data_IF_817671091918
#
_entry.id   IF_817671091918
#
_cell.length_a   1.000
_cell.length_b   1.000
_cell.length_c   1.000
_cell.angle_alpha   90.00
_cell.angle_beta   90.00
_cell.angle_gamma   90.00
#
_symmetry.space_group_name_H-M   'P 1'
#
loop_
_entity.id
_entity.type
_entity.pdbx_description
1 polymer ?
#
# COMPACT_ATOMS: atom_id res chain seq x y z
N UNK A 1 -14.82 -17.16 -10.20
CA UNK A 1 -14.36 -17.63 -8.61
C UNK A 1 -15.15 -16.61 -7.93
N UNK A 2 -15.83 -16.69 -6.63
CA UNK A 2 -17.01 -16.38 -5.93
C UNK A 2 -16.12 -15.49 -5.05
N UNK A 3 -17.05 -14.00 -4.95
CA UNK A 3 -16.28 -13.23 -3.90
C UNK A 3 -15.83 -13.92 -2.61
N UNK A 4 -16.30 -14.90 -2.13
CA UNK A 4 -15.98 -15.42 -0.71
C UNK A 4 -14.56 -16.27 -1.11
N UNK A 5 -14.45 -16.90 -2.36
CA UNK A 5 -13.34 -17.33 -2.41
C UNK A 5 -11.66 -16.29 -2.55
N UNK A 6 -12.82 -15.26 -3.09
CA UNK A 6 -11.21 -13.82 -3.62
C UNK A 6 -11.25 -13.42 -1.67
N UNK A 7 -11.83 -13.15 -0.89
CA UNK A 7 -11.90 -13.14 0.21
C UNK A 7 -10.92 -14.07 0.91
N UNK A 8 -11.40 -15.31 1.10
CA UNK A 8 -10.67 -16.27 1.57
C UNK A 8 -8.72 -16.01 0.99
N UNK A 9 -8.34 -15.74 -0.34
CA UNK A 9 -7.39 -15.60 -1.11
C UNK A 9 -6.49 -14.84 -0.10
N UNK A 10 -7.23 -13.71 -0.24
CA UNK A 10 -6.58 -12.46 0.76
C UNK A 10 -6.41 -12.50 1.74
N UNK A 11 -6.96 -13.75 2.67
CA UNK A 11 -7.14 -13.64 4.24
C UNK A 11 -6.03 -14.64 4.52
N UNK A 12 -5.76 -15.80 3.55
CA UNK A 12 -4.58 -16.98 3.33
C UNK A 12 -3.00 -16.02 2.90
N UNK A 13 -3.38 -14.94 2.16
CA UNK A 13 -2.10 -14.52 1.32
C UNK A 13 -2.03 -13.77 2.74
N UNK A 14 -2.37 -12.79 3.71
CA UNK A 14 -2.32 -12.08 4.88
C UNK A 14 -1.59 -12.95 6.12
N UNK A 15 -2.10 -13.95 6.05
CA UNK A 15 -1.92 -14.80 7.63
C UNK A 15 -0.44 -15.13 6.78
N UNK A 16 -0.04 -15.79 5.28
CA UNK A 16 1.14 -16.48 5.36
C UNK A 16 2.29 -15.37 5.69
N UNK A 17 2.06 -14.49 5.21
CA UNK A 17 3.10 -12.66 5.21
C UNK A 17 3.06 -12.54 7.00
N UNK A 18 1.94 -12.30 7.76
CA UNK A 18 2.57 -12.19 9.20
C UNK A 18 2.85 -13.46 9.70
N UNK A 19 2.84 -14.58 9.40
CA UNK A 19 3.67 -15.87 9.48
C UNK A 19 5.23 -15.69 9.15
N UNK A 20 5.48 -15.39 7.97
CA UNK A 20 6.53 -15.03 7.77
C UNK A 20 7.42 -14.23 8.45
N UNK A 21 7.19 -13.18 8.89
CA UNK A 21 6.87 -11.83 9.37
C UNK A 21 7.63 -12.38 11.18
N UNK A 22 6.56 -12.88 11.89
CA UNK A 22 6.93 -13.22 12.98
C UNK A 22 8.21 -14.29 13.58
N UNK A 23 7.78 -15.34 12.30
CA UNK A 23 8.93 -16.30 12.33
C UNK A 23 10.27 -15.96 11.99
N UNK A 24 10.41 -14.77 11.49
CA UNK A 24 11.88 -13.74 11.20
C UNK A 24 12.21 -13.10 12.45
N UNK A 25 11.00 -12.54 13.09
CA UNK A 25 11.59 -11.66 14.65
C UNK A 25 12.06 -12.99 15.64
N UNK A 26 10.95 -14.03 15.75
CA UNK A 26 11.33 -15.38 16.61
C UNK A 26 12.25 -15.63 16.36
N UNK A 27 13.43 -15.40 15.50
CA UNK A 27 15.05 -16.04 15.00
C UNK A 27 14.84 -17.36 14.44
N UNK A 28 13.73 -17.65 13.98
CA UNK A 28 13.43 -18.82 13.10
C UNK A 28 14.22 -18.87 11.72
N UNK A 29 15.38 -19.53 11.35
CA UNK A 29 16.47 -19.37 10.63
C UNK A 29 16.05 -19.86 9.22
N UNK A 30 14.98 -20.54 9.22
CA UNK A 30 14.56 -21.11 7.86
C UNK A 30 13.62 -19.85 7.69
N UNK A 31 12.77 -19.41 8.24
CA UNK A 31 11.90 -18.18 7.60
C UNK A 31 12.40 -17.04 7.19
N UNK A 32 13.63 -17.14 8.09
CA UNK A 32 14.64 -15.75 7.14
C UNK A 32 15.34 -15.85 6.28
N UNK A 33 15.30 -17.14 5.99
CA UNK A 33 16.53 -17.52 4.59
C UNK A 33 15.48 -17.32 3.48
N UNK A 34 14.05 -17.44 4.08
CA UNK A 34 13.01 -17.59 3.18
C UNK A 34 12.68 -16.60 2.33
N UNK A 35 12.41 -15.31 3.36
CA UNK A 35 12.30 -13.96 2.98
C UNK A 35 13.41 -13.82 2.49
N UNK A 36 14.67 -14.04 3.09
CA UNK A 36 15.96 -13.24 2.31
C UNK A 36 16.12 -13.80 1.08
N UNK A 37 15.98 -15.35 0.38
CA UNK A 37 15.47 -15.79 -0.99
C UNK A 37 14.47 -15.02 -1.81
N UNK A 38 13.18 -14.79 -1.45
CA UNK A 38 12.16 -13.80 -2.09
C UNK A 38 12.19 -12.59 -2.21
N UNK A 39 13.74 -11.81 -1.47
CA UNK A 39 13.93 -10.43 -1.33
C UNK A 39 14.71 -10.49 -2.82
N UNK A 40 15.77 -11.84 -3.17
CA UNK A 40 17.00 -11.79 -3.94
C UNK A 40 16.32 -12.20 -5.57
N UNK A 41 15.46 -12.81 -5.81
CA UNK A 41 14.57 -13.32 -6.75
C UNK A 41 14.31 -12.25 -7.81
N UNK A 42 14.90 -11.81 -8.65
CA UNK A 42 15.11 -10.98 -9.92
C UNK A 42 13.61 -10.90 -10.53
N UNK A 43 13.20 -12.16 -10.99
CA UNK A 43 12.03 -12.29 -11.99
C UNK A 43 10.95 -13.40 -11.62
N UNK A 44 9.53 -13.90 -11.94
CA UNK A 44 8.83 -14.86 -11.42
C UNK A 44 9.40 -16.01 -11.72
N UNK A 45 10.56 -16.41 -12.61
CA UNK A 45 10.64 -17.58 -12.59
C UNK A 45 11.64 -18.29 -11.49
N UNK A 46 12.55 -17.13 -10.71
CA UNK A 46 13.14 -16.92 -9.46
C UNK A 46 12.46 -17.32 -8.32
N UNK A 47 11.00 -16.72 -8.22
CA UNK A 47 10.27 -17.07 -7.07
C UNK A 47 9.42 -18.10 -7.14
N UNK A 48 9.01 -18.68 -8.38
CA UNK A 48 8.86 -19.90 -8.55
C UNK A 48 9.73 -21.25 -7.86
N UNK A 49 11.23 -21.14 -7.92
CA UNK A 49 12.22 -22.09 -7.48
C UNK A 49 12.10 -21.61 -5.81
N UNK A 50 11.34 -20.71 -5.03
CA UNK A 50 11.23 -20.71 -3.64
C UNK A 50 10.22 -20.99 -2.94
N UNK A 51 10.51 -22.47 -2.31
CA UNK A 51 9.32 -23.55 -1.74
C UNK A 51 8.56 -22.53 -1.20
N UNK A 52 8.79 -21.82 -0.17
CA UNK A 52 7.90 -21.15 0.57
C UNK A 52 6.80 -19.92 0.07
N UNK A 53 7.15 -19.78 -1.51
CA UNK A 53 6.41 -19.20 -2.53
C UNK A 53 5.06 -19.91 -2.99
N UNK A 54 5.78 -21.98 -3.51
CA UNK A 54 5.08 -22.49 -3.62
C UNK A 54 3.94 -23.50 -3.20
N UNK A 55 4.00 -23.30 -1.54
CA UNK A 55 3.40 -23.31 -0.07
C UNK A 55 2.16 -22.35 -0.15
N UNK A 56 2.24 -21.15 -0.30
CA UNK A 56 1.75 -20.09 -0.94
C UNK A 56 0.31 -20.41 -1.43
N UNK A 57 1.01 -20.80 -2.68
CA UNK A 57 0.16 -20.90 -3.84
C UNK A 57 -0.95 -22.27 -3.61
N UNK A 58 -0.17 -22.95 -3.30
CA UNK A 58 -1.23 -24.18 -2.81
C UNK A 58 -2.08 -24.09 -1.71
N UNK A 59 -1.43 -23.02 -0.51
CA UNK A 59 -2.65 -22.88 0.35
C UNK A 59 -3.88 -22.18 0.41
N UNK A 60 -3.50 -20.80 -1.04
CA UNK A 60 -4.54 -20.47 -1.76
C UNK A 60 -5.79 -20.97 -2.52
N UNK A 61 -5.41 -21.95 -3.06
CA UNK A 61 -5.96 -23.16 -3.89
C UNK A 61 -5.20 -24.58 -4.48
N UNK A 62 -5.25 -25.48 -3.60
CA UNK A 62 -4.93 -26.97 -3.94
C UNK A 62 -4.98 -27.37 -5.35
N UNK A 63 -5.56 -27.23 -5.79
CA UNK A 63 -6.14 -27.37 -7.41
C UNK A 63 -7.07 -26.33 -8.61
N UNK A 64 -6.43 -26.11 -9.37
CA UNK A 64 -6.97 -25.27 -10.45
C UNK A 64 -7.15 -23.82 -10.57
N UNK A 65 -6.12 -23.30 -9.69
CA UNK A 65 -6.29 -21.72 -9.80
C UNK A 65 -5.66 -21.14 -11.44
N UNK A 66 -6.15 -20.48 -11.81
CA UNK A 66 -5.83 -19.75 -12.92
C UNK A 66 -4.49 -19.45 -13.41
N UNK A 67 -3.51 -19.58 -14.08
CA UNK A 67 -1.91 -18.88 -14.43
C UNK A 67 -1.99 -18.16 -13.86
N UNK A 68 -2.65 -16.83 -14.41
CA UNK A 68 -2.41 -15.50 -14.28
C UNK A 68 -2.66 -14.84 -12.56
N UNK A 69 -3.33 -15.94 -12.14
CA UNK A 69 -3.30 -15.85 -10.70
C UNK A 69 -3.01 -16.11 -9.87
N UNK A 70 -1.87 -17.59 -10.17
CA UNK A 70 -0.88 -17.89 -9.50
C UNK A 70 0.45 -17.01 -10.06
N UNK A 71 0.78 -16.73 -10.92
CA UNK A 71 1.90 -15.49 -11.17
C UNK A 71 1.47 -14.27 -10.20
N UNK A 72 0.24 -13.54 -10.35
CA UNK A 72 -0.22 -12.42 -9.14
C UNK A 72 0.50 -13.04 -7.82
N UNK A 73 -0.35 -14.06 -7.17
CA UNK A 73 0.23 -14.90 -6.11
C UNK A 73 1.43 -14.83 -5.76
N UNK A 74 2.35 -15.45 -6.73
CA UNK A 74 3.62 -15.52 -6.92
C UNK A 74 4.68 -13.48 -6.47
N UNK A 75 4.31 -13.20 -7.39
CA UNK A 75 4.66 -11.54 -7.24
C UNK A 75 4.63 -10.96 -5.89
N UNK A 76 3.11 -11.21 -5.40
CA UNK A 76 2.52 -10.40 -4.00
C UNK A 76 3.54 -11.58 -2.92
N UNK A 77 3.77 -12.80 -3.03
CA UNK A 77 4.66 -13.34 -1.90
C UNK A 77 6.36 -12.55 -1.90
N UNK A 78 6.90 -12.22 -3.17
CA UNK A 78 8.10 -11.87 -3.44
C UNK A 78 7.79 -10.25 -2.86
N UNK A 79 6.99 -9.26 -3.31
CA UNK A 79 6.97 -8.18 -3.08
C UNK A 79 6.43 -7.46 -1.07
N UNK A 80 5.83 -8.53 -0.78
CA UNK A 80 5.62 -8.53 0.91
C UNK A 80 6.81 -8.84 1.15
N UNK A 81 7.53 -9.91 0.68
CA UNK A 81 8.83 -9.70 1.76
C UNK A 81 9.21 -8.79 2.08
N UNK A 82 9.34 -7.64 0.99
CA UNK A 82 9.89 -6.56 1.32
C UNK A 82 8.75 -5.93 2.52
N UNK A 83 7.93 -5.80 2.70
CA UNK A 83 6.87 -4.93 3.78
C UNK A 83 7.42 -5.50 4.92
N UNK A 84 7.59 -4.49 6.12
CA UNK A 84 7.56 -4.42 7.42
C UNK A 84 6.76 -5.01 8.21
N UNK A 85 6.39 -5.20 9.55
CA UNK A 85 5.09 -4.99 10.33
C UNK A 85 5.26 -4.17 10.60
N UNK A 86 3.75 -3.26 10.90
CA UNK A 86 4.17 -2.05 11.53
C UNK A 86 2.69 -2.24 12.17
N UNK A 87 3.04 -1.43 13.54
CA UNK A 87 1.76 -1.67 14.34
C UNK A 87 0.61 -1.14 13.77
N UNK A 88 0.72 0.28 13.06
CA UNK A 88 -0.63 1.29 12.60
C UNK A 88 -0.82 1.05 11.54
N UNK A 89 -2.28 0.84 10.44
CA UNK A 89 -2.56 0.78 9.27
C UNK A 89 -3.11 2.29 9.40
N UNK A 90 -2.80 3.61 8.74
CA UNK A 90 -3.55 4.38 8.45
C UNK A 90 -3.93 5.02 7.15
N UNK A 91 -4.38 4.28 6.07
CA UNK A 91 -5.15 4.16 5.35
C UNK A 91 -4.84 3.56 4.12
N UNK A 92 -5.16 3.41 2.90
CA UNK A 92 -4.51 2.73 1.67
C UNK A 92 -3.17 2.63 1.35
N UNK A 93 -2.83 1.78 0.45
CA UNK A 93 -1.18 2.03 -0.11
C UNK A 93 -1.17 3.47 -0.85
N UNK A 94 -2.11 3.48 -1.74
CA UNK A 94 -2.09 4.72 -2.31
C UNK A 94 -1.93 6.28 -1.57
N UNK A 95 -3.05 6.11 -0.72
CA UNK A 95 -3.00 7.67 0.70
C UNK A 95 -2.00 7.24 0.96
N UNK A 96 -0.64 6.15 1.73
CA UNK A 96 0.39 6.25 2.26
C UNK A 96 1.06 7.15 1.09
N UNK A 97 1.03 6.41 0.04
CA UNK A 97 2.37 7.08 -0.99
C UNK A 97 2.30 8.66 -1.54
N UNK A 98 0.90 9.14 -1.22
CA UNK A 98 1.11 10.46 -1.28
C UNK A 98 1.75 11.17 -0.20
N UNK A 99 1.51 11.18 0.99
CA UNK A 99 2.07 11.58 2.14
C UNK A 99 3.92 11.77 2.15
N UNK A 100 3.83 12.81 2.59
CA UNK A 100 5.39 12.94 3.89
C UNK A 100 5.65 11.64 4.58
N UNK A 101 7.19 12.28 4.92
CA UNK A 101 7.42 10.89 6.12
C UNK A 101 7.27 11.20 7.39
N UNK A 102 6.49 12.26 7.59
CA UNK A 102 5.55 12.82 9.01
C UNK A 102 3.90 11.87 8.63
N UNK A 103 3.98 11.92 7.90
CA UNK A 103 2.22 11.25 7.12
C UNK A 103 1.51 12.53 7.24
N UNK A 104 1.80 13.30 6.78
CA UNK A 104 1.22 14.70 6.45
C UNK A 104 1.10 14.72 5.04
N UNK A 105 -0.40 15.96 4.80
CA UNK A 105 -0.67 15.89 3.38
C UNK A 105 0.29 16.88 2.69
N UNK A 106 0.63 16.70 1.64
CA UNK A 106 1.45 17.82 1.24
C UNK A 106 0.31 18.20 -0.28
N UNK A 107 0.60 19.48 0.07
CA UNK A 107 -0.85 20.00 -0.96
C UNK A 107 -0.62 19.52 -2.47
N UNK A 108 -1.40 20.22 -3.01
CA UNK A 108 -1.47 19.65 -5.00
C UNK A 108 -0.04 20.21 -5.57
N UNK A 109 0.15 21.63 -5.02
CA UNK A 109 1.38 22.59 -5.24
C UNK A 109 3.09 22.48 -4.37
N UNK A 110 2.91 21.52 -3.61
CA UNK A 110 3.91 21.35 -2.85
C UNK A 110 4.69 19.88 -3.35
N UNK A 111 5.46 20.19 -4.37
CA UNK A 111 6.77 19.08 -4.86
C UNK A 111 7.62 19.17 -3.50
N UNK A 112 8.16 17.76 -3.35
CA UNK A 112 9.26 17.53 -2.59
C UNK A 112 8.95 16.74 -1.11
N UNK A 113 7.83 16.25 -0.86
CA UNK A 113 7.92 15.53 0.38
C UNK A 113 7.04 14.03 0.14
N UNK A 114 6.56 14.29 -0.74
CA UNK A 114 6.52 12.72 -0.79
C UNK A 114 6.78 11.54 -0.71
N UNK A 115 6.03 10.55 -0.19
CA UNK A 115 6.84 9.11 0.13
C UNK A 115 7.69 8.75 -1.78
N UNK A 116 6.12 8.55 -2.32
CA UNK A 116 6.70 8.42 -3.84
C UNK A 116 6.50 9.27 -4.85
N UNK A 117 7.04 10.46 -5.58
CA UNK A 117 6.82 11.07 -6.30
C UNK A 117 5.18 10.69 -6.96
N UNK A 118 4.99 12.01 -7.77
CA UNK A 118 3.54 11.43 -8.64
C UNK A 118 3.92 11.16 -9.98
N UNK A 119 5.33 11.27 -10.56
CA UNK A 119 5.75 11.07 -11.76
C UNK A 119 5.89 9.16 -11.60
N UNK A 120 6.51 8.86 -10.18
CA UNK A 120 7.06 7.37 -9.64
C UNK A 120 5.62 6.84 -9.55
N UNK A 121 4.78 7.72 -8.82
CA UNK A 121 3.17 7.28 -8.46
C UNK A 121 2.36 6.52 -9.64
N UNK A 122 2.89 7.92 -10.64
CA UNK A 122 1.60 7.57 -12.02
C UNK A 122 2.57 6.02 -12.94
N UNK A 123 3.69 6.18 -13.44
CA UNK A 123 4.39 5.13 -13.71
C UNK A 123 3.95 3.91 -12.58
N UNK A 124 4.42 3.76 -11.69
CA UNK A 124 3.54 2.43 -11.31
C UNK A 124 2.48 1.79 -11.68
N UNK A 125 1.57 3.01 -11.10
CA UNK A 125 -0.10 2.55 -11.79
C UNK A 125 -0.40 2.10 -13.35
N UNK A 126 0.73 3.13 -14.23
CA UNK A 126 0.43 2.17 -15.33
C UNK A 126 0.83 1.04 -15.61
N UNK A 127 1.95 0.85 -15.19
CA UNK A 127 2.94 -0.60 -15.17
C UNK A 127 1.70 -1.78 -14.67
N UNK A 128 1.06 -1.18 -13.31
CA UNK A 128 -0.01 -2.52 -12.96
C UNK A 128 -1.07 -2.65 -13.90
N UNK A 129 -1.75 -1.74 -14.58
CA UNK A 129 -2.82 -1.69 -15.52
C UNK A 129 -2.15 -2.07 -16.89
N UNK A 130 -0.88 -2.13 -17.68
CA UNK A 130 -0.22 -3.11 -18.47
C UNK A 130 -0.28 -4.32 -18.18
N UNK A 131 0.26 -4.69 -16.71
CA UNK A 131 0.01 -6.21 -16.49
C UNK A 131 -1.29 -6.58 -16.40
N UNK A 132 -2.53 -6.03 -16.18
CA UNK A 132 -4.02 -6.34 -15.88
C UNK A 132 -4.30 -6.72 -17.15
N UNK A 133 -4.20 -5.70 -18.61
CA UNK A 133 -4.44 -6.02 -19.88
C UNK A 133 -2.96 -7.21 -19.93
N UNK A 134 -2.03 -7.79 -19.53
CA UNK A 134 -1.38 -8.95 -20.24
C UNK A 134 -1.67 -10.28 -19.86
N UNK A 135 -1.42 -11.02 -20.79
CA UNK A 135 -1.35 -12.52 -20.95
C UNK A 135 -1.17 -13.09 -20.20
N UNK A 136 -1.42 -14.28 -19.07
CA UNK A 136 -0.97 -15.15 -18.47
C UNK A 136 0.64 -15.60 -18.60
N UNK A 137 0.97 -15.63 -20.19
CA UNK A 137 2.59 -15.87 -20.23
C UNK A 137 3.19 -14.95 -20.71
N UNK A 138 2.86 -13.69 -20.12
CA UNK A 138 3.72 -12.75 -20.62
C UNK A 138 4.60 -12.29 -19.35
N UNK A 139 5.68 -12.85 -18.84
CA UNK A 139 6.99 -13.09 -17.98
C UNK A 139 7.54 -11.37 -17.87
N UNK A 140 7.58 -10.79 -18.87
CA UNK A 140 8.48 -9.28 -19.07
C UNK A 140 7.20 -8.70 -18.09
N UNK A 141 6.13 -8.52 -18.42
CA UNK A 141 4.87 -7.64 -17.64
C UNK A 141 4.52 -7.71 -16.48
N UNK A 142 5.37 -9.06 -16.00
CA UNK A 142 5.24 -9.49 -14.49
C UNK A 142 6.37 -8.96 -13.95
N UNK A 143 7.71 -9.09 -14.41
CA UNK A 143 9.34 -8.41 -13.86
C UNK A 143 8.98 -7.23 -13.74
N UNK A 144 8.59 -6.89 -14.49
CA UNK A 144 8.42 -5.25 -14.82
C UNK A 144 7.55 -4.95 -13.61
N UNK A 145 6.68 -4.93 -13.66
CA UNK A 145 5.43 -5.31 -12.13
C UNK A 145 6.45 -5.38 -10.84
N UNK A 146 6.80 -6.72 -10.91
CA UNK A 146 6.93 -6.93 -9.40
C UNK A 146 8.59 -5.72 -9.19
N UNK A 147 9.30 -5.20 -9.93
CA UNK A 147 10.62 -4.37 -9.98
C UNK A 147 9.71 -2.99 -9.29
N UNK A 148 8.41 -2.66 -9.98
CA UNK A 148 7.64 -1.66 -10.29
C UNK A 148 7.27 -1.83 -8.45
N UNK A 149 6.68 -2.74 -8.20
CA UNK A 149 6.00 -2.84 -6.45
C UNK A 149 6.66 -3.00 -5.47
N UNK A 150 7.91 -3.76 -5.95
CA UNK A 150 9.30 -3.51 -4.46
C UNK A 150 9.46 -2.16 -4.60
N UNK A 151 10.27 -1.56 -5.63
CA UNK A 151 10.72 0.20 -5.58
C UNK A 151 9.80 0.89 -4.48
N UNK A 152 7.64 0.50 -4.99
CA UNK A 152 6.85 1.30 -4.21
C UNK A 152 6.97 0.97 -3.07
N UNK A 153 6.52 -0.24 -2.56
CA UNK A 153 6.39 -0.26 -1.05
C UNK A 153 7.79 -0.42 -0.39
N UNK A 154 9.29 -0.35 -1.21
CA UNK A 154 10.16 0.05 0.11
C UNK A 154 10.03 1.78 0.66
N UNK A 155 9.41 2.57 -0.50
CA UNK A 155 9.20 3.63 0.16
C UNK A 155 7.99 4.29 1.01
N UNK A 156 6.55 3.64 0.59
CA UNK A 156 5.33 3.66 1.62
C UNK A 156 5.74 2.15 2.48
N UNK A 157 6.45 1.42 2.41
CA UNK A 157 6.05 0.20 3.77
C UNK A 157 6.37 0.88 5.02
N UNK A 158 6.85 1.55 5.69
CA UNK A 158 7.05 2.32 6.48
C UNK A 158 5.71 3.24 7.23
N UNK A 159 4.76 3.23 6.42
CA UNK A 159 3.68 4.19 6.42
C UNK A 159 2.47 3.72 7.18
N UNK A 160 2.67 2.14 7.17
CA UNK A 160 1.62 1.68 7.27
C UNK A 160 0.53 1.71 6.85
N UNK A 161 0.28 1.18 5.57
CA UNK A 161 -0.66 1.07 4.66
C UNK A 161 -1.65 -0.65 5.08
N UNK A 162 -3.09 -0.46 4.96
CA UNK A 162 -4.11 -1.56 4.77
C UNK A 162 -3.38 -3.08 3.76
N UNK A 163 -3.16 -3.54 4.48
CA UNK A 163 -2.04 -4.89 3.63
C UNK A 163 -3.66 -5.62 2.84
N UNK A 164 -4.29 -6.16 3.39
CA UNK A 164 -5.32 -6.72 2.94
C UNK A 164 -5.99 -5.96 1.62
N UNK A 165 -5.95 -4.66 1.94
CA UNK A 165 -6.61 -3.59 0.77
C UNK A 165 -5.04 -3.54 -0.42
N UNK A 166 -4.25 -3.86 -0.14
CA UNK A 166 -3.51 -3.21 -1.22
C UNK A 166 -3.09 -5.07 -1.87
N UNK A 167 -3.04 -6.48 -1.13
CA UNK A 167 -2.91 -7.36 -1.59
C UNK A 167 -4.38 -7.36 -2.96
N UNK A 168 -5.69 -7.17 -2.17
CA UNK A 168 -6.84 -6.92 -2.78
C UNK A 168 -6.54 -6.28 -4.39
N UNK A 169 -5.94 -5.23 -4.19
CA UNK A 169 -5.74 -3.86 -5.40
C UNK A 169 -4.90 -4.69 -6.23
N UNK A 170 -3.85 -5.57 -5.80
CA UNK A 170 -3.25 -6.26 -6.86
C UNK A 170 -3.70 -7.44 -7.40
N UNK A 171 -4.43 -8.48 -6.52
CA UNK A 171 -5.08 -9.85 -7.11
C UNK A 171 -5.79 -9.25 -8.14
N UNK A 172 -6.80 -7.28 -8.45
CA UNK A 172 -8.01 -7.75 -8.93
C UNK A 172 -7.55 -5.84 -9.11
N UNK A 173 -6.48 -5.69 -10.07
CA UNK A 173 -6.17 -4.41 -10.63
C UNK A 173 -6.74 -4.01 -11.89
N UNK A 174 -7.81 -2.77 -12.21
CA UNK A 174 -8.86 -2.82 -12.85
C UNK A 174 -8.51 -1.20 -13.35
N UNK A 175 -9.11 -0.87 -14.21
CA UNK A 175 -9.60 0.76 -14.54
C UNK A 175 -10.01 1.08 -13.54
N UNK A 176 -11.15 0.88 -12.41
CA UNK A 176 -11.97 1.21 -11.41
C UNK A 176 -10.78 1.11 -10.19
N UNK A 177 -9.87 0.64 -9.92
CA UNK A 177 -8.53 0.59 -9.03
C UNK A 177 -7.96 1.55 -9.32
N UNK A 178 -7.36 1.54 -10.54
CA UNK A 178 -7.09 2.65 -10.98
C UNK A 178 -7.04 4.23 -11.18
N UNK A 179 -8.02 4.73 -10.95
CA UNK A 179 -9.01 5.42 -10.76
C UNK A 179 -8.86 5.95 -9.89
N UNK A 180 -9.57 4.53 -8.49
CA UNK A 180 -9.46 5.09 -7.20
C UNK A 180 -7.58 5.46 -6.82
N UNK A 181 -7.03 4.97 -7.14
CA UNK A 181 -5.79 5.07 -6.56
C UNK A 181 -5.21 6.15 -6.73
N UNK A 182 -5.43 6.88 -8.39
CA UNK A 182 -5.27 8.19 -8.44
C UNK A 182 -5.65 9.44 -7.32
N UNK A 183 -7.28 9.07 -6.75
CA UNK A 183 -8.25 9.94 -6.46
C UNK A 183 -7.35 9.95 -5.01
N UNK A 184 -7.58 8.43 -4.80
CA UNK A 184 -6.75 8.21 -3.15
C UNK A 184 -5.39 9.10 -2.60
N UNK A 185 -4.17 8.74 -4.16
CA UNK A 185 -2.99 9.66 -3.65
C UNK A 185 -3.48 11.19 -3.29
N UNK A 186 -3.61 11.53 -4.08
CA UNK A 186 -4.15 13.05 -4.13
C UNK A 186 -5.41 13.40 -2.79
N UNK A 187 -5.49 12.47 -2.02
CA UNK A 187 -6.89 12.34 -1.13
C UNK A 187 -7.81 13.44 -1.14
N UNK A 188 -8.22 13.33 -2.36
CA UNK A 188 -9.15 14.04 -3.26
C UNK A 188 -10.84 14.35 -1.95
N UNK A 189 -10.95 13.40 -1.64
CA UNK A 189 -12.32 13.20 -0.79
C UNK A 189 -11.93 13.22 0.69
N UNK A 190 -10.88 14.14 1.38
CA UNK A 190 -10.62 14.34 2.73
C UNK A 190 -11.05 16.10 2.45
N UNK A 191 -12.34 16.22 3.46
CA UNK A 191 -12.76 17.46 3.76
C UNK A 191 -11.19 18.61 4.42
N UNK A 192 -11.16 19.71 3.85
CA UNK A 192 -10.24 20.60 4.39
C UNK A 192 -10.32 20.21 5.95
N UNK A 193 -8.97 20.47 7.07
CA UNK A 193 -9.34 20.29 8.30
C UNK A 193 -9.57 21.45 9.03
N UNK A 194 -10.59 21.01 9.11
CA UNK A 194 -11.50 22.18 10.02
C UNK A 194 -11.02 23.05 10.34
N UNK A 195 -10.58 24.10 9.89
CA UNK A 195 -9.61 25.52 10.22
C UNK A 195 -10.27 25.52 12.01
N UNK A 196 -9.12 25.03 12.89
CA UNK A 196 -9.39 25.24 14.07
C UNK A 196 -10.18 26.57 14.45
N UNK A 197 -11.34 26.75 14.92
CA UNK A 197 -11.64 27.82 15.30
C UNK A 197 -11.47 28.28 16.53
N UNK A 198 -9.97 29.32 16.25
CA UNK A 198 -9.60 29.98 17.12
C UNK A 198 -10.73 30.97 18.09
N UNK A 199 -11.56 30.42 18.80
CA UNK A 199 -11.57 31.06 20.03
C UNK A 199 -10.80 31.47 20.62
N UNK A 200 -10.63 33.22 20.58
CA UNK A 200 -10.16 33.99 21.27
C UNK A 200 -11.46 34.55 22.51
N UNK A 201 -11.16 33.67 23.68
CA UNK A 201 -11.36 34.09 24.53
C UNK A 201 -12.09 35.99 24.59
N UNK A 202 -12.78 35.98 24.81
CA UNK A 202 -13.24 35.71 26.55
C UNK A 202 -12.67 37.12 26.95
N UNK A 203 -13.26 38.53 26.74
CA UNK A 203 -12.64 39.40 27.86
C UNK A 203 -13.53 40.17 28.20
N UNK A 204 -14.03 40.49 29.68
CA UNK A 204 -15.15 40.63 30.74
C UNK A 204 -15.59 41.74 30.68
N UNK A 205 -16.61 42.26 31.19
CA UNK A 205 -17.05 44.18 31.25
C UNK A 205 -16.41 45.04 31.79
N UNK A 206 -15.75 45.74 31.40
CA UNK A 206 -15.43 46.97 32.37
C UNK A 206 -16.06 48.16 31.83
N UNK A 207 -17.35 48.52 32.34
CA UNK A 207 -18.08 49.85 32.00
C UNK A 207 -16.52 51.25 32.76
N UNK A 208 -16.33 51.81 32.15
CA UNK A 208 -15.66 53.08 32.85
C UNK A 208 -15.71 54.08 31.51
N UNK A 209 -16.56 55.25 31.17
CA UNK A 209 -15.93 56.75 30.95
C UNK A 209 -16.71 57.25 31.55
N UNK A 210 -16.15 58.09 32.43
CA UNK A 210 -16.48 59.63 32.91
C UNK A 210 -16.83 60.82 31.94
N UNK A 211 -17.36 61.43 32.72
CA UNK A 211 -17.56 63.42 32.72
C UNK A 211 -16.86 63.59 31.40
N UNK A 212 -17.90 64.49 31.06
CA UNK A 212 -17.88 66.36 30.58
C UNK A 212 -18.84 66.81 29.60
N UNK A 213 -19.31 67.42 29.66
CA UNK A 213 -20.06 69.00 30.47
C UNK A 213 -20.83 69.65 29.98
N UNK A 214 -21.66 70.88 30.78
CA UNK A 214 -22.23 72.11 30.19
C UNK A 214 -22.15 72.85 29.02
N UNK A 215 -23.32 72.81 28.69
CA UNK A 215 -24.38 74.36 29.02
C UNK A 215 -25.95 74.28 28.22
#
# INVERSE_FOLDING_TARGET
MSETDWKAIVETITGWWTGLNEATEKGSGRHRAARARLRRAATLNDIVMVPEALSLVHECGPDGLPDKLVNHILLLASVLAHVPVVAQQVGTFAQCAGRDDNGNLLGRDETGGQLISHLRFKALVETLHALHEAGSGDDDAFDTALAALRRAVKHAGSAGYDRSRFINDILHFSPATKRRWHFDYWQTFKAPPATAADGKAGDTPQGNRDAATAV
#
